data_IF_315603214530
#
_entry.id   IF_315603214530
#
_cell.length_a   1.000
_cell.length_b   1.000
_cell.length_c   1.000
_cell.angle_alpha   90.00
_cell.angle_beta   90.00
_cell.angle_gamma   90.00
#
_symmetry.space_group_name_H-M   'P 1'
#
loop_
_entity.id
_entity.type
_entity.pdbx_description
1 polymer ?
#
# COMPACT_ATOMS: atom_id res chain seq x y z
N UNK A 1 4.24 -14.92 -16.63
CA UNK A 1 3.45 -13.38 -16.94
C UNK A 1 2.34 -13.47 -16.57
N UNK A 2 2.54 -12.59 -15.60
CA UNK A 2 0.69 -12.67 -14.94
C UNK A 2 0.15 -11.56 -15.73
N UNK A 3 -0.65 -12.27 -16.29
CA UNK A 3 -1.40 -11.18 -17.62
C UNK A 3 -2.39 -10.59 -16.80
N UNK A 4 -2.24 -9.39 -16.03
CA UNK A 4 -2.97 -8.41 -15.85
C UNK A 4 -2.48 -7.71 -16.74
N UNK A 5 -3.73 -6.49 -17.12
CA UNK A 5 -3.61 -5.26 -18.06
C UNK A 5 -3.78 -4.14 -17.31
N UNK A 6 -3.07 -3.98 -15.56
CA UNK A 6 -2.79 -3.46 -14.79
C UNK A 6 -1.47 -2.77 -14.95
N UNK A 7 -0.95 -1.54 -15.23
CA UNK A 7 0.32 -1.29 -14.98
C UNK A 7 0.97 -1.42 -13.26
N UNK A 8 1.98 -1.50 -12.72
CA UNK A 8 2.11 -1.30 -11.73
C UNK A 8 3.29 -0.41 -11.21
N UNK A 9 3.03 -0.42 -10.14
CA UNK A 9 3.91 1.47 -9.91
C UNK A 9 4.69 0.86 -8.49
N UNK A 10 3.83 0.24 -7.48
CA UNK A 10 5.09 -0.14 -6.42
C UNK A 10 5.53 -1.62 -5.82
N UNK A 11 6.31 -1.56 -5.59
CA UNK A 11 7.17 -3.13 -5.16
C UNK A 11 7.93 -3.01 -3.67
N UNK A 12 7.43 -4.15 -2.99
CA UNK A 12 7.80 -4.79 -1.58
C UNK A 12 8.12 -5.62 -0.97
N UNK A 13 9.30 -5.43 -0.53
CA UNK A 13 10.40 -7.04 -0.38
C UNK A 13 10.68 -7.04 0.83
N UNK A 14 10.17 -8.89 1.65
CA UNK A 14 10.82 -9.00 2.22
C UNK A 14 12.06 -10.39 2.66
N UNK A 15 11.83 -11.17 0.71
CA UNK A 15 12.58 -12.04 1.05
C UNK A 15 12.84 -12.24 -0.81
N UNK A 16 13.34 -13.57 -1.17
CA UNK A 16 13.32 -13.96 -2.77
C UNK A 16 11.78 -14.57 -2.60
N UNK A 17 11.04 -14.49 -1.67
CA UNK A 17 10.18 -15.84 -1.67
C UNK A 17 8.86 -14.83 -0.84
N UNK A 18 8.81 -13.23 -0.63
CA UNK A 18 7.69 -12.61 -0.13
C UNK A 18 7.78 -11.12 -1.37
N UNK A 19 7.62 -10.86 -1.97
CA UNK A 19 7.43 -9.34 -2.51
C UNK A 19 5.83 -9.36 -3.11
N UNK A 20 5.14 -8.21 -2.52
CA UNK A 20 4.12 -7.33 -2.70
C UNK A 20 4.18 -6.12 -4.06
N UNK A 21 3.20 -6.53 -5.01
CA UNK A 21 3.17 -5.50 -5.90
C UNK A 21 1.65 -4.65 -6.08
N UNK A 22 1.72 -2.92 -6.09
CA UNK A 22 1.21 -2.06 -6.10
C UNK A 22 0.60 -1.44 -7.66
N UNK A 23 -0.32 -1.53 -7.88
CA UNK A 23 -1.13 -1.02 -9.23
C UNK A 23 -2.42 -0.21 -9.81
N UNK A 24 -2.93 -0.14 -10.99
CA UNK A 24 -3.66 0.66 -11.49
C UNK A 24 -5.01 -0.44 -11.54
N UNK A 25 -5.96 -0.38 -11.64
CA UNK A 25 -7.18 -1.30 -11.39
C UNK A 25 -7.44 -2.21 -10.20
N UNK A 26 -7.08 -1.25 -8.69
CA UNK A 26 -6.95 -2.52 -7.59
C UNK A 26 -5.60 -3.55 -7.60
N UNK A 27 -5.01 -3.10 -8.52
CA UNK A 27 -3.78 -4.41 -8.26
C UNK A 27 -2.75 -4.67 -7.22
N UNK A 28 -3.31 -5.57 -6.53
CA UNK A 28 -2.87 -5.82 -5.08
C UNK A 28 -2.22 -7.15 -5.97
N UNK A 29 -0.98 -7.81 -6.02
CA UNK A 29 -0.05 -8.64 -5.88
C UNK A 29 0.97 -9.42 -5.19
N UNK A 30 0.82 -10.56 -4.43
CA UNK A 30 2.08 -11.32 -3.63
C UNK A 30 2.87 -12.23 -4.44
N UNK A 31 3.97 -12.21 -4.47
CA UNK A 31 5.08 -13.66 -5.14
C UNK A 31 5.32 -13.88 -4.09
N UNK A 32 4.98 -15.33 -4.14
CA UNK A 32 5.31 -16.71 -3.11
C UNK A 32 6.51 -17.29 -3.30
N UNK A 33 7.50 -16.95 -4.25
CA UNK A 33 8.83 -17.70 -4.40
C UNK A 33 8.17 -18.24 -5.40
N UNK A 34 6.99 -19.08 -6.24
CA UNK A 34 6.87 -19.82 -7.10
C UNK A 34 5.93 -19.22 -8.10
N UNK A 35 4.61 -18.49 -7.86
CA UNK A 35 3.66 -17.46 -8.24
C UNK A 35 3.35 -16.34 -8.28
N UNK A 36 2.71 -15.73 -8.92
CA UNK A 36 2.01 -14.21 -8.57
C UNK A 36 1.02 -14.86 -8.59
N UNK A 37 -0.01 -14.24 -7.22
CA UNK A 37 -0.89 -14.30 -6.87
C UNK A 37 -1.50 -12.88 -6.66
N UNK A 38 -2.98 -12.82 -7.20
CA UNK A 38 -3.47 -11.50 -6.89
C UNK A 38 -4.40 -11.38 -5.63
N UNK A 39 -4.37 -10.58 -5.09
CA UNK A 39 -5.00 -10.96 -3.83
C UNK A 39 -6.10 -9.38 -3.99
N UNK A 40 -7.75 -9.97 -3.49
CA UNK A 40 -8.29 -8.98 -3.50
C UNK A 40 -8.43 -7.64 -3.03
N UNK A 41 -8.21 -6.56 -3.24
CA UNK A 41 -8.42 -4.91 -2.66
C UNK A 41 -9.87 -4.79 -2.83
N UNK A 42 -11.28 -5.21 -3.03
CA UNK A 42 -12.90 -4.77 -2.96
C UNK A 42 -12.58 -3.61 -3.46
N UNK A 43 -11.62 -2.84 -4.56
CA UNK A 43 -11.58 -1.62 -4.98
C UNK A 43 -11.25 -1.93 -6.52
N UNK A 44 -11.53 -0.63 -7.26
CA UNK A 44 -10.98 -0.26 -8.42
C UNK A 44 -9.70 0.70 -8.11
N UNK A 45 -9.29 1.22 -7.45
CA UNK A 45 -8.75 2.51 -6.93
C UNK A 45 -7.14 2.59 -7.32
N UNK A 46 -6.70 3.21 -7.29
CA UNK A 46 -5.01 3.01 -7.99
C UNK A 46 -4.57 2.98 -6.80
N UNK A 47 -3.18 1.94 -6.46
CA UNK A 47 -2.36 2.09 -5.38
C UNK A 47 -1.07 2.66 -6.56
N UNK A 48 -0.60 3.59 -5.47
CA UNK A 48 0.59 3.98 -6.09
C UNK A 48 2.21 3.74 -5.14
N UNK A 49 1.87 3.00 -4.75
CA UNK A 49 3.08 3.18 -3.72
C UNK A 49 2.80 1.61 -2.71
N UNK A 50 3.78 1.03 -2.23
CA UNK A 50 3.58 -0.12 -1.28
C UNK A 50 4.95 -0.41 -0.28
N UNK A 51 4.27 -0.13 1.08
CA UNK A 51 5.64 -0.75 1.48
C UNK A 51 5.21 -1.19 3.02
N UNK A 52 6.52 -1.68 3.69
CA UNK A 52 6.35 -1.82 5.03
C UNK A 52 7.54 -1.86 5.43
N UNK A 53 7.71 -1.95 7.29
CA UNK A 53 8.58 -2.05 7.97
C UNK A 53 8.99 -3.51 7.94
N UNK A 54 7.50 -4.47 7.90
CA UNK A 54 8.17 -6.45 7.95
C UNK A 54 7.11 -6.55 7.19
N UNK A 55 7.27 -8.08 6.90
CA UNK A 55 6.17 -8.66 6.29
C UNK A 55 4.55 -8.73 6.88
N UNK A 56 4.75 -8.72 8.33
CA UNK A 56 3.30 -8.67 9.16
C UNK A 56 2.92 -7.53 9.05
N UNK A 57 3.67 -6.15 8.38
CA UNK A 57 3.09 -4.60 8.92
C UNK A 57 3.23 -4.27 7.00
N UNK A 58 2.25 -4.12 6.44
CA UNK A 58 2.88 -3.72 4.95
C UNK A 58 1.40 -2.89 4.79
N UNK A 59 1.44 -1.70 3.92
CA UNK A 59 0.83 -0.85 3.39
C UNK A 59 0.59 -0.64 2.18
N UNK A 60 -0.73 -0.28 1.50
CA UNK A 60 -0.70 0.08 0.17
C UNK A 60 -1.19 1.87 -0.13
N UNK A 61 -1.00 2.65 -1.18
CA UNK A 61 -1.31 3.55 -0.62
C UNK A 61 -1.73 4.36 -2.22
N UNK A 62 -2.52 5.29 -2.33
CA UNK A 62 -3.03 5.68 -3.56
C UNK A 62 -3.91 6.23 -3.77
N UNK A 63 -4.96 6.56 -4.84
CA UNK A 63 -5.81 7.54 -5.65
C UNK A 63 -7.29 7.35 -4.54
N UNK A 64 -8.13 8.66 -4.20
CA UNK A 64 -8.60 8.93 -3.67
C UNK A 64 -8.23 8.69 -1.86
N UNK A 65 -6.95 8.84 -1.50
CA UNK A 65 -7.17 8.93 -0.39
C UNK A 65 -6.95 7.31 0.28
N UNK A 66 -6.39 6.48 -0.58
CA UNK A 66 -6.80 5.07 -0.54
C UNK A 66 -5.76 4.49 0.53
N UNK A 67 -6.02 4.26 1.45
CA UNK A 67 -4.94 3.43 2.27
C UNK A 67 -5.37 2.15 2.68
N UNK A 68 -4.48 0.73 2.48
CA UNK A 68 -4.81 -0.59 2.39
C UNK A 68 -3.69 -0.87 3.35
N UNK A 69 -4.51 -1.79 4.49
CA UNK A 69 -3.28 -2.24 5.51
C UNK A 69 -3.73 -3.82 5.64
N UNK A 70 -2.44 -4.65 4.97
CA UNK A 70 -2.12 -6.48 5.25
C UNK A 70 -2.46 -6.79 6.52
N UNK A 71 -3.62 -7.44 6.42
CA UNK A 71 -3.79 -7.84 7.53
C UNK A 71 -4.01 -9.22 7.75
N UNK A 72 -3.07 -10.31 7.73
CA UNK A 72 -2.67 -11.82 7.25
C UNK A 72 -2.47 -11.83 5.92
N UNK A 73 -3.58 -12.19 4.88
CA UNK A 73 -4.00 -12.66 3.79
C UNK A 73 -4.86 -11.49 3.16
N UNK A 74 -5.69 -10.82 3.91
CA UNK A 74 -6.45 -9.85 3.53
C UNK A 74 -6.15 -8.24 3.59
N UNK A 75 -6.39 -7.80 2.46
CA UNK A 75 -6.39 -6.19 2.52
C UNK A 75 -7.51 -5.92 3.37
N UNK A 76 -7.14 -4.78 3.92
CA UNK A 76 -8.42 -3.76 4.56
C UNK A 76 -7.96 -2.47 4.03
N UNK A 77 -9.22 -1.69 3.95
CA UNK A 77 -9.28 -0.19 4.27
C UNK A 77 -8.82 0.23 5.47
N UNK A 78 -7.99 1.16 5.38
CA UNK A 78 -8.10 2.03 6.68
C UNK A 78 -8.34 3.34 6.40
N UNK A 79 -8.97 4.40 6.80
CA UNK A 79 -9.39 5.51 7.22
C UNK A 79 -8.12 6.62 6.99
N UNK A 80 -7.93 7.55 5.94
CA UNK A 80 -6.90 8.19 5.97
C UNK A 80 -7.49 10.05 6.58
N UNK A 81 -8.44 10.07 6.12
CA UNK A 81 -8.98 11.14 6.25
C UNK A 81 -9.09 12.72 5.34
N UNK A 82 -8.64 11.48 4.10
CA UNK A 82 -8.33 12.60 3.34
C UNK A 82 -8.90 12.24 1.60
N UNK A 83 -9.52 12.73 0.95
CA UNK A 83 -9.79 12.60 -0.44
C UNK A 83 -8.30 12.60 -1.35
N UNK A 84 -7.07 12.95 -0.96
CA UNK A 84 -6.24 13.87 -1.78
C UNK A 84 -5.39 12.58 -1.92
N UNK A 85 -4.95 12.49 -3.87
CA UNK A 85 -3.73 11.50 -3.63
C UNK A 85 -3.09 11.21 -2.95
N UNK A 86 -2.53 10.29 -2.44
CA UNK A 86 -1.04 9.33 -1.78
C UNK A 86 -0.23 8.96 -3.03
N UNK A 87 1.05 9.14 -2.81
CA UNK A 87 1.77 9.36 -3.84
C UNK A 87 2.85 8.03 -3.51
N UNK A 88 3.34 8.31 -2.08
CA UNK A 88 4.66 7.27 -1.70
C UNK A 88 4.10 7.08 -0.21
N UNK A 89 4.63 5.96 0.89
CA UNK A 89 4.60 5.58 1.24
C UNK A 89 6.11 5.25 2.74
N UNK A 90 6.42 5.89 3.30
CA UNK A 90 7.76 5.05 4.20
C UNK A 90 7.76 5.55 5.52
N UNK A 91 8.78 4.69 6.60
CA UNK A 91 8.89 4.73 7.74
C UNK A 91 9.75 4.16 8.32
N UNK A 92 9.79 4.27 9.63
CA UNK A 92 11.04 3.87 10.49
C UNK A 92 10.66 2.58 11.36
N UNK A 93 9.55 2.89 11.80
CA UNK A 93 8.73 1.35 12.53
C UNK A 93 7.67 1.10 12.07
N UNK A 94 6.59 0.38 13.20
CA UNK A 94 5.32 -0.03 12.80
C UNK A 94 4.61 0.79 13.27
N UNK A 95 4.84 1.89 14.30
CA UNK A 95 4.59 2.73 14.70
C UNK A 95 5.01 4.49 14.49
N UNK A 96 5.82 4.36 13.59
CA UNK A 96 6.47 5.85 12.85
C UNK A 96 6.39 5.42 11.28
N UNK A 97 5.53 5.93 10.34
CA UNK A 97 5.21 6.21 9.43
C UNK A 97 4.64 7.15 8.57
N UNK A 98 4.82 7.64 7.63
CA UNK A 98 4.57 8.92 6.79
C UNK A 98 3.86 8.62 5.25
N UNK A 99 2.69 8.90 4.74
CA UNK A 99 2.59 8.79 3.42
C UNK A 99 2.60 10.41 2.97
N UNK A 100 2.67 10.65 1.87
CA UNK A 100 2.46 11.62 1.48
C UNK A 100 1.72 11.92 0.00
N UNK A 101 1.18 12.92 -0.23
CA UNK A 101 -0.08 12.91 -0.99
C UNK A 101 0.19 14.81 -2.26
N UNK A 102 -0.35 14.34 -2.93
CA UNK A 102 -0.65 15.82 -3.70
C UNK A 102 -1.37 17.40 -2.58
N UNK A 103 -0.93 18.54 -3.00
CA UNK A 103 -1.06 19.20 -2.35
C UNK A 103 0.02 19.59 -1.27
N UNK A 104 0.81 18.78 -1.15
CA UNK A 104 2.01 19.09 -0.39
C UNK A 104 1.43 18.05 1.31
N UNK A 105 0.28 18.08 1.17
CA UNK A 105 -0.11 16.96 2.24
C UNK A 105 0.86 15.48 2.69
N UNK A 106 1.12 15.87 4.28
CA UNK A 106 1.63 14.36 4.56
C UNK A 106 1.08 14.37 5.80
N UNK A 107 1.12 12.64 5.50
CA UNK A 107 -0.21 11.91 6.97
C UNK A 107 1.14 11.36 7.77
N UNK A 108 1.26 11.09 8.99
CA UNK A 108 1.61 10.57 9.82
C UNK A 108 1.05 9.66 10.18
N UNK A 109 1.39 8.36 10.62
CA UNK A 109 1.27 7.10 11.42
C UNK A 109 1.57 6.84 12.74
N UNK A 110 1.12 6.94 13.64
CA UNK A 110 1.32 6.63 15.06
C UNK A 110 1.45 5.27 16.04
N UNK A 111 0.83 4.39 15.28
CA UNK A 111 0.71 2.87 15.12
C UNK A 111 -0.44 2.60 15.57
N UNK A 112 -1.78 3.90 15.24
CA UNK A 112 -3.18 3.49 15.71
C UNK A 112 -3.81 4.50 14.39
N UNK A 113 -3.53 5.19 14.11
CA UNK A 113 -4.26 6.03 13.03
C UNK A 113 -3.31 7.03 12.42
N UNK A 114 -4.07 7.58 11.05
CA UNK A 114 -3.47 8.10 9.94
C UNK A 114 -3.79 9.71 9.92
N UNK A 115 -2.88 10.59 10.54
CA UNK A 115 -3.54 11.78 10.73
C UNK A 115 -2.43 13.22 10.02
N UNK A 116 -3.18 14.16 9.27
CA UNK A 116 -2.48 15.11 8.45
C UNK A 116 -1.54 16.05 9.46
N UNK A 117 -0.14 16.32 9.41
CA UNK A 117 0.85 16.59 10.63
C UNK A 117 0.49 18.13 10.09
N UNK A 118 1.11 19.09 10.55
CA UNK A 118 0.92 20.59 10.83
C UNK A 118 2.47 21.05 10.87
#
# INVERSE_FOLDING_TARGET
TFNSNAELYGICGFGPDNIYFCGSDGALIHFNGAEFKAMPSQTMEFFLDIWGPSAEFVFAVGDMGMIMYLDGDQWTRIESNTEEYLTAIWGTSEENMYAVGDNGLILHWNGEDWTPVE
#
